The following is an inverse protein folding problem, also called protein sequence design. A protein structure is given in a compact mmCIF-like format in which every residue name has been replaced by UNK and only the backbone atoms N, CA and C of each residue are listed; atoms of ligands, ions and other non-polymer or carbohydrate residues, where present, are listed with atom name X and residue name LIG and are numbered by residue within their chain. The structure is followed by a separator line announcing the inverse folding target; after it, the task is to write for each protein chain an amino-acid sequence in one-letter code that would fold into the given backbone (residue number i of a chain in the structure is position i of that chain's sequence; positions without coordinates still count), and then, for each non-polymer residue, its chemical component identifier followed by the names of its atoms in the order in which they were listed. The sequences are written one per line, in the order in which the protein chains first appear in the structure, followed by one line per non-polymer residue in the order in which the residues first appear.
data_IF_830992471846
#
_entry.id   IF_830992471846
#
_cell.length_a   1.000
_cell.length_b   1.000
_cell.length_c   1.000
_cell.angle_alpha   90.00
_cell.angle_beta   90.00
_cell.angle_gamma   90.00
#
_symmetry.space_group_name_H-M   'P 1'
#
loop_
_entity.id
_entity.type
_entity.pdbx_description
1 polymer ?
#
# COMPACT_ATOMS: atom_id res chain seq x y z
N UNK A 1 -53.31 -17.22 -15.17
CA UNK A 1 -53.47 -17.14 -13.96
C UNK A 1 -51.91 -16.79 -13.45
N UNK A 2 -51.93 -15.95 -12.89
CA UNK A 2 -50.52 -15.39 -11.94
C UNK A 2 -49.03 -15.34 -12.85
N UNK A 3 -48.51 -14.30 -13.10
CA UNK A 3 -47.97 -13.23 -12.49
C UNK A 3 -46.81 -13.75 -11.58
N UNK A 4 -46.09 -12.72 -11.71
CA UNK A 4 -45.35 -12.42 -10.78
C UNK A 4 -43.60 -12.65 -10.62
N UNK A 5 -42.41 -12.80 -11.10
CA UNK A 5 -41.24 -11.90 -10.45
C UNK A 5 -40.10 -11.93 -11.49
N UNK A 6 -39.86 -11.02 -12.20
CA UNK A 6 -38.80 -9.35 -11.41
C UNK A 6 -37.67 -10.38 -11.08
N UNK A 7 -36.54 -9.68 -11.72
CA UNK A 7 -35.51 -9.08 -11.36
C UNK A 7 -34.38 -9.11 -12.94
N UNK A 8 -34.82 -8.27 -14.02
CA UNK A 8 -33.60 -7.40 -14.53
C UNK A 8 -34.05 -5.91 -14.32
N UNK A 9 -32.00 -6.00 -13.72
CA UNK A 9 -32.38 -4.50 -13.31
C UNK A 9 -30.68 -4.48 -12.75
N UNK A 10 -29.79 -3.69 -12.86
CA UNK A 10 -29.65 -2.76 -13.36
C UNK A 10 -28.74 -2.37 -12.36
N UNK A 11 -27.11 -2.30 -13.31
CA UNK A 11 -25.95 -1.57 -13.18
C UNK A 11 -26.23 -0.64 -12.77
N UNK A 12 -26.18 0.08 -11.45
CA UNK A 12 -25.79 1.46 -11.44
C UNK A 12 -24.65 1.80 -10.11
N UNK A 13 -23.28 1.32 -10.06
CA UNK A 13 -22.51 1.94 -9.48
C UNK A 13 -22.11 3.31 -9.77
N UNK A 14 -23.01 4.01 -8.51
CA UNK A 14 -22.43 5.91 -9.01
C UNK A 14 -21.57 6.56 -8.41
N UNK A 15 -20.49 5.93 -10.15
CA UNK A 15 -19.29 7.13 -10.15
C UNK A 15 -19.58 8.22 -9.77
N UNK A 16 -19.47 8.65 -8.26
CA UNK A 16 -19.60 10.59 -8.19
C UNK A 16 -18.11 10.60 -7.43
N UNK A 17 -17.05 11.11 -7.96
CA UNK A 17 -16.05 11.56 -7.46
C UNK A 17 -16.07 12.74 -8.93
N UNK A 18 -16.14 13.22 -8.83
CA UNK A 18 -16.06 14.49 -9.70
C UNK A 18 -16.30 16.18 -9.30
N UNK A 19 -15.00 16.27 -9.15
CA UNK A 19 -14.56 18.15 -8.74
C UNK A 19 -15.83 19.31 -8.26
N UNK A 20 -15.28 19.93 -7.37
CA UNK A 20 -15.52 20.74 -7.48
C UNK A 20 -14.02 21.87 -6.81
N UNK A 21 -13.68 22.32 -7.72
CA UNK A 21 -12.65 23.43 -7.51
C UNK A 21 -13.11 24.53 -7.99
N UNK A 22 -13.18 25.56 -7.46
CA UNK A 22 -13.65 27.16 -7.86
C UNK A 22 -13.06 28.19 -6.19
N UNK A 23 -11.76 28.30 -6.14
CA UNK A 23 -11.12 29.45 -6.56
C UNK A 23 -11.86 31.31 -5.56
N UNK A 24 -10.51 31.56 -5.24
CA UNK A 24 -11.28 32.98 -4.48
C UNK A 24 -10.48 32.72 -3.46
N UNK A 25 -9.26 34.15 -2.38
CA UNK A 25 -9.10 35.35 -3.10
C UNK A 25 -7.43 35.64 -2.04
N UNK A 26 -6.71 36.47 -3.41
CA UNK A 26 -5.64 36.97 -2.78
C UNK A 26 -6.19 37.94 -2.52
N UNK A 27 -5.33 38.76 -1.53
CA UNK A 27 -4.76 40.23 -1.39
C UNK A 27 -3.17 39.68 -0.13
N UNK A 28 -1.95 40.57 -0.31
CA UNK A 28 -1.55 41.99 -0.73
C UNK A 28 -0.64 42.60 -0.01
N UNK A 29 0.83 42.38 -0.38
CA UNK A 29 1.92 43.61 0.57
C UNK A 29 2.42 42.98 1.51
N UNK A 30 3.74 43.36 1.79
CA UNK A 30 4.53 44.59 1.30
C UNK A 30 5.64 44.47 2.36
N UNK A 31 7.21 44.30 1.74
CA UNK A 31 8.10 45.48 2.15
C UNK A 31 9.18 44.88 3.41
N UNK A 32 9.89 44.99 2.81
CA UNK A 32 11.25 45.62 3.36
C UNK A 32 12.65 44.75 4.76
N UNK A 33 13.71 45.51 4.65
CA UNK A 33 14.47 45.04 5.00
C UNK A 33 15.22 44.02 5.30
N UNK A 34 17.11 44.00 4.64
CA UNK A 34 17.89 44.46 4.93
C UNK A 34 18.26 42.91 6.47
N UNK A 35 19.84 42.74 7.29
CA UNK A 35 21.11 43.21 6.69
C UNK A 35 22.09 42.18 7.42
N UNK A 36 23.03 41.75 6.90
CA UNK A 36 24.04 41.22 7.51
C UNK A 36 23.75 40.02 8.64
N UNK A 37 24.12 38.82 8.37
CA UNK A 37 25.00 37.99 9.55
C UNK A 37 26.28 37.32 8.92
N UNK A 38 27.20 38.49 9.07
CA UNK A 38 28.92 38.31 8.73
C UNK A 38 28.93 37.65 9.97
N UNK A 39 29.41 35.78 10.11
CA UNK A 39 29.72 34.98 11.28
C UNK A 39 30.35 34.06 10.98
N UNK A 40 31.81 34.47 11.09
CA UNK A 40 32.72 33.46 10.97
C UNK A 40 33.42 32.90 12.20
N UNK A 41 33.17 31.59 12.61
CA UNK A 41 33.72 30.96 13.77
C UNK A 41 33.50 29.67 12.96
N UNK A 42 35.01 29.29 12.87
CA UNK A 42 36.29 28.27 13.25
C UNK A 42 36.87 27.78 14.25
N UNK A 43 36.48 26.59 14.39
CA UNK A 43 37.53 25.94 15.83
C UNK A 43 36.82 24.37 15.47
N UNK A 44 37.93 23.81 15.17
CA UNK A 44 38.32 22.32 15.67
C UNK A 44 37.75 21.22 16.36
N UNK A 45 38.10 19.90 15.51
CA UNK A 45 37.31 18.72 15.93
C UNK A 45 37.57 17.79 17.47
N UNK A 46 36.64 17.74 17.88
CA UNK A 46 36.46 17.06 19.05
C UNK A 46 36.08 15.41 19.73
N UNK A 47 36.67 14.57 18.95
CA UNK A 47 35.86 13.21 19.33
C UNK A 47 35.77 13.37 20.44
N UNK A 48 34.41 13.08 20.99
CA UNK A 48 33.47 12.59 21.51
C UNK A 48 32.42 11.36 21.41
N UNK A 49 33.34 10.30 21.29
CA UNK A 49 32.18 8.67 21.46
C UNK A 49 31.97 8.91 22.99
N UNK A 50 30.34 9.16 23.12
CA UNK A 50 29.68 8.71 24.71
C UNK A 50 29.07 8.04 23.59
N UNK A 51 28.88 6.64 24.39
CA UNK A 51 27.64 5.47 24.27
C UNK A 51 26.33 6.32 24.62
N UNK A 52 25.40 5.77 24.03
CA UNK A 52 23.99 6.12 24.16
C UNK A 52 23.24 5.33 25.09
N UNK A 53 22.65 5.90 26.22
CA UNK A 53 21.65 5.04 27.31
C UNK A 53 20.51 4.57 25.92
N UNK A 54 20.33 3.12 26.05
CA UNK A 54 19.05 2.21 25.32
C UNK A 54 17.86 2.90 25.09
N UNK A 55 17.27 3.50 24.25
CA UNK A 55 16.01 4.26 23.93
C UNK A 55 15.39 2.57 23.23
N UNK A 56 14.28 2.26 23.51
CA UNK A 56 13.55 1.17 22.62
C UNK A 56 12.90 1.60 21.36
N UNK A 57 13.47 2.60 20.33
CA UNK A 57 13.40 3.00 19.34
C UNK A 57 14.56 2.30 18.58
N UNK A 58 15.65 1.72 19.12
CA UNK A 58 17.13 1.00 19.18
C UNK A 58 16.33 0.00 17.51
N UNK A 59 14.96 -0.91 18.21
CA UNK A 59 14.47 -2.35 18.03
C UNK A 59 14.00 -2.00 16.29
N UNK A 60 13.58 -0.59 16.17
CA UNK A 60 12.86 0.12 14.44
C UNK A 60 13.94 0.06 14.21
N UNK A 61 15.01 0.70 14.41
CA UNK A 61 16.42 1.01 13.52
C UNK A 61 17.16 -0.36 12.73
N UNK A 62 17.06 -1.51 13.44
CA UNK A 62 17.54 -2.86 13.06
C UNK A 62 16.96 -3.27 11.78
N UNK A 63 15.73 -2.78 11.00
CA UNK A 63 14.86 -2.80 10.61
C UNK A 63 15.48 -2.28 8.89
N UNK A 64 15.62 -3.11 7.89
CA UNK A 64 15.72 -2.42 6.80
C UNK A 64 15.52 -1.43 6.05
N UNK A 65 15.37 -0.29 6.31
CA UNK A 65 14.80 0.57 5.19
C UNK A 65 14.01 0.00 4.48
N UNK A 66 12.93 0.00 4.61
CA UNK A 66 11.87 -0.40 3.49
C UNK A 66 11.67 -1.72 3.41
N UNK A 67 11.78 -2.43 4.55
CA UNK A 67 10.89 -3.89 4.88
C UNK A 67 9.34 -3.82 3.93
N UNK A 68 8.70 -3.17 4.17
CA UNK A 68 7.08 -2.95 3.42
C UNK A 68 7.24 -3.64 1.93
N UNK A 69 8.12 -2.91 1.01
CA UNK A 69 8.47 -2.88 -0.27
C UNK A 69 8.83 -4.03 -0.53
N UNK A 70 10.06 -4.68 0.28
CA UNK A 70 10.27 -6.27 0.18
C UNK A 70 9.44 -7.35 0.64
N UNK A 71 9.15 -7.14 1.74
CA UNK A 71 7.31 -8.17 2.26
C UNK A 71 6.61 -8.04 0.72
N UNK A 72 6.31 -7.08 0.40
CA UNK A 72 5.30 -6.84 -1.26
C UNK A 72 5.91 -7.49 -1.86
N UNK A 73 7.40 -7.85 -2.39
CA UNK A 73 7.84 -8.35 -3.65
C UNK A 73 8.16 -10.19 -3.19
N UNK A 74 8.45 -10.08 -2.05
CA UNK A 74 8.14 -11.91 -1.34
C UNK A 74 6.94 -12.32 -1.19
N UNK A 75 6.34 -11.05 -1.24
CA UNK A 75 4.38 -12.30 -0.96
C UNK A 75 3.70 -11.93 -2.78
N UNK A 76 3.86 -10.92 -3.33
CA UNK A 76 3.26 -11.07 -4.32
C UNK A 76 3.89 -11.84 -6.20
N UNK A 77 5.60 -12.00 -5.59
CA UNK A 77 5.99 -12.79 -6.54
C UNK A 77 5.22 -14.12 -6.58
N UNK A 78 4.94 -15.14 -5.37
CA UNK A 78 4.28 -16.46 -5.72
C UNK A 78 2.71 -16.18 -6.59
N UNK A 79 2.37 -14.92 -5.78
CA UNK A 79 1.08 -14.77 -6.42
C UNK A 79 0.89 -14.24 -7.94
N UNK A 80 1.72 -13.44 -8.16
CA UNK A 80 1.62 -13.20 -9.78
C UNK A 80 1.71 -14.55 -10.49
N UNK A 81 3.22 -15.31 -10.20
CA UNK A 81 2.94 -16.97 -10.83
C UNK A 81 1.98 -17.43 -10.66
N UNK A 82 1.61 -17.96 -9.89
CA UNK A 82 0.07 -18.48 -9.65
C UNK A 82 -0.72 -17.88 -10.22
N UNK A 83 -1.42 -16.82 -10.29
CA UNK A 83 -2.32 -15.85 -11.43
C UNK A 83 -2.10 -16.16 -12.84
N UNK A 84 -0.56 -16.10 -13.26
CA UNK A 84 -0.07 -16.17 -14.73
C UNK A 84 -0.10 -17.69 -14.77
N UNK A 85 0.10 -18.42 -14.41
CA UNK A 85 0.48 -20.15 -14.62
C UNK A 85 -0.71 -20.65 -14.63
N UNK A 86 -1.96 -20.86 -13.42
CA UNK A 86 -2.82 -21.53 -12.84
C UNK A 86 -4.17 -20.93 -13.10
N UNK A 87 -4.66 -19.86 -14.03
CA UNK A 87 -5.67 -18.86 -13.93
C UNK A 87 -6.99 -19.67 -13.36
N UNK A 88 -7.26 -20.77 -13.64
CA UNK A 88 -8.23 -21.87 -13.66
C UNK A 88 -8.61 -22.29 -12.32
N UNK A 89 -7.37 -22.35 -11.47
CA UNK A 89 -7.48 -22.55 -9.79
C UNK A 89 -8.00 -21.12 -9.14
N UNK A 90 -8.31 -20.36 -9.85
CA UNK A 90 -8.83 -18.76 -9.16
C UNK A 90 -9.85 -18.81 -9.68
N UNK A 91 -11.07 -19.65 -10.38
CA UNK A 91 -12.25 -19.60 -10.84
C UNK A 91 -12.70 -20.63 -10.46
N UNK A 92 -14.02 -21.23 -10.10
CA UNK A 92 -15.29 -22.70 -9.66
C UNK A 92 -15.52 -23.19 -11.43
N UNK A 93 -15.57 -22.01 -12.39
CA UNK A 93 -15.94 -22.61 -13.40
C UNK A 93 -15.38 -22.37 -14.60
N UNK A 94 -14.63 -23.48 -15.94
CA UNK A 94 -14.28 -22.36 -17.17
C UNK A 94 -14.71 -21.67 -17.47
N UNK A 95 -14.39 -20.49 -17.89
CA UNK A 95 -14.86 -18.96 -18.32
C UNK A 95 -14.12 -18.63 -19.57
N UNK A 96 -13.54 -18.29 -20.81
CA UNK A 96 -12.98 -17.69 -21.10
C UNK A 96 -12.16 -16.53 -21.30
N UNK A 97 -13.59 -15.69 -21.31
CA UNK A 97 -13.41 -14.04 -20.76
C UNK A 97 -12.85 -14.07 -19.06
N UNK A 98 -12.82 -15.26 -18.26
CA UNK A 98 -12.28 -14.44 -17.25
C UNK A 98 -11.16 -14.65 -16.85
N UNK A 99 -10.69 -16.18 -17.59
CA UNK A 99 -8.73 -16.05 -17.65
C UNK A 99 -8.02 -15.14 -18.10
N UNK A 100 -8.94 -14.05 -19.17
CA UNK A 100 -8.03 -13.25 -19.90
C UNK A 100 -8.34 -12.20 -18.69
N UNK A 101 -8.95 -11.86 -17.83
CA UNK A 101 -9.05 -10.80 -16.70
C UNK A 101 -7.94 -11.13 -15.49
N UNK A 102 -7.65 -12.49 -15.09
CA UNK A 102 -7.17 -12.79 -13.98
C UNK A 102 -5.97 -12.85 -14.91
N UNK A 103 -5.57 -13.05 -16.02
CA UNK A 103 -3.83 -12.81 -16.41
C UNK A 103 -3.51 -11.54 -16.83
N UNK A 104 -4.54 -10.30 -16.78
CA UNK A 104 -4.44 -9.26 -16.84
C UNK A 104 -4.42 -8.75 -15.24
N UNK A 105 -4.78 -9.03 -14.19
CA UNK A 105 -4.71 -9.07 -12.76
C UNK A 105 -3.26 -10.20 -12.32
N UNK A 106 -2.44 -10.63 -13.42
CA UNK A 106 -0.78 -11.00 -13.11
C UNK A 106 -0.18 -10.24 -13.30
N UNK A 107 -0.56 -9.38 -14.44
CA UNK A 107 0.13 -8.55 -15.23
C UNK A 107 0.22 -7.35 -14.08
N UNK A 108 -0.26 -6.67 -13.33
CA UNK A 108 -0.60 -5.83 -12.36
C UNK A 108 0.07 -6.21 -11.26
N UNK A 109 0.18 -7.33 -10.71
CA UNK A 109 0.77 -7.84 -9.84
C UNK A 109 2.14 -7.49 -9.92
N UNK A 110 2.39 -8.02 -11.11
CA UNK A 110 3.54 -7.96 -11.98
C UNK A 110 4.68 -6.62 -12.06
N UNK A 111 3.58 -5.79 -12.25
CA UNK A 111 3.68 -4.21 -12.53
C UNK A 111 4.41 -3.59 -10.83
N UNK A 112 3.12 -4.16 -9.59
CA UNK A 112 3.40 -3.76 -8.94
C UNK A 112 4.44 -4.46 -7.84
N UNK A 113 5.20 -5.23 -8.07
CA UNK A 113 6.42 -5.89 -7.72
C UNK A 113 7.44 -5.17 -8.16
N UNK A 114 7.28 -4.97 -9.44
CA UNK A 114 8.69 -4.13 -10.03
C UNK A 114 8.47 -2.77 -10.00
N UNK A 115 7.36 -1.51 -9.38
CA UNK A 115 7.57 -0.69 -8.68
C UNK A 115 8.04 -1.00 -7.51
N UNK A 116 8.23 -1.90 -6.37
CA UNK A 116 8.57 -1.89 -5.37
C UNK A 116 10.21 -2.43 -5.69
N UNK A 117 10.41 -3.04 -6.24
CA UNK A 117 11.64 -3.63 -6.24
C UNK A 117 12.53 -2.47 -6.53
N UNK A 118 12.10 -1.24 -6.87
CA UNK A 118 12.66 -0.22 -7.60
C UNK A 118 13.18 0.81 -6.15
N UNK A 119 12.18 1.03 -5.26
CA UNK A 119 11.76 1.61 -4.02
C UNK A 119 13.19 0.48 -3.17
N UNK A 120 13.25 -0.92 -3.34
CA UNK A 120 13.73 -1.51 -1.96
C UNK A 120 15.52 -0.65 -1.93
N UNK A 121 15.79 -0.78 -2.89
CA UNK A 121 17.34 -0.06 -2.94
C UNK A 121 17.23 1.06 -2.87
N UNK A 122 16.43 1.87 -2.77
CA UNK A 122 16.23 3.53 -3.04
C UNK A 122 16.50 3.95 -1.04
N UNK A 123 17.20 5.10 -1.02
CA UNK A 123 16.99 6.04 -0.04
C UNK A 123 15.99 6.40 0.15
N UNK A 124 14.97 6.35 0.93
CA UNK A 124 13.73 7.11 1.72
C UNK A 124 13.51 8.59 1.22
N UNK A 125 12.54 8.70 0.73
CA UNK A 125 11.92 10.30 0.15
C UNK A 125 11.34 10.17 0.21
N UNK A 126 10.10 11.22 0.19
CA UNK A 126 8.71 11.56 -0.14
C UNK A 126 8.03 10.74 -0.96
N UNK A 127 8.78 10.45 -2.58
CA UNK A 127 7.90 9.45 -3.72
C UNK A 127 7.61 7.85 -2.93
N UNK A 128 9.08 7.36 -2.43
CA UNK A 128 8.72 6.48 -1.73
C UNK A 128 7.86 6.33 -0.55
N UNK A 129 7.32 7.42 0.12
CA UNK A 129 6.24 7.33 0.83
C UNK A 129 5.04 7.33 0.42
N UNK A 130 4.96 7.68 -0.54
CA UNK A 130 3.36 8.28 -1.71
C UNK A 130 3.22 6.95 -2.44
N UNK A 131 4.42 6.20 -3.11
CA UNK A 131 4.14 5.39 -3.84
C UNK A 131 3.98 4.13 -3.05
N UNK A 132 4.44 4.07 -1.70
CA UNK A 132 4.51 2.95 -0.50
C UNK A 132 2.56 3.21 0.31
N UNK A 133 2.34 4.24 0.32
CA UNK A 133 0.90 4.59 0.60
C UNK A 133 -0.18 4.00 -1.16
N UNK A 134 0.28 4.12 -2.09
CA UNK A 134 -0.51 3.84 -2.98
C UNK A 134 -0.91 2.32 -3.01
N UNK A 135 0.53 1.61 -3.32
CA UNK A 135 0.93 -0.23 -2.46
C UNK A 135 0.14 -0.30 -1.48
N UNK A 136 0.07 -0.12 -0.55
CA UNK A 136 -1.02 -0.07 0.61
C UNK A 136 -2.57 -0.46 0.69
N UNK A 137 -2.96 1.14 -0.40
CA UNK A 137 -4.37 0.73 -1.37
C UNK A 137 -4.24 -0.29 -1.45
N UNK A 138 -3.66 -0.27 -2.53
CA UNK A 138 -3.87 -1.54 -3.40
C UNK A 138 -4.52 -3.00 -2.82
N UNK A 139 -3.68 -3.43 -1.21
CA UNK A 139 -4.08 -4.59 -0.60
C UNK A 139 -5.39 -4.49 -0.03
N UNK A 140 -6.42 -3.17 -0.19
CA UNK A 140 -7.30 -3.31 0.61
C UNK A 140 -8.28 -4.03 -0.33
N UNK A 141 -8.12 -3.89 -1.18
CA UNK A 141 -9.07 -4.73 -3.04
C UNK A 141 -9.18 -6.60 -2.61
N UNK A 142 -7.97 -6.47 -2.61
CA UNK A 142 -7.74 -8.25 -2.46
C UNK A 142 -8.22 -8.74 -0.47
N UNK A 143 -8.03 -8.00 0.45
CA UNK A 143 -8.38 -7.66 1.58
C UNK A 143 -10.08 -7.98 1.54
N UNK A 144 -11.08 -7.06 1.34
CA UNK A 144 -12.30 -7.28 1.38
C UNK A 144 -12.74 -8.54 0.33
N UNK A 145 -11.89 -9.33 -1.24
CA UNK A 145 -12.26 -10.34 -1.39
C UNK A 145 -11.77 -11.30 -0.49
N UNK A 146 -10.80 -11.82 0.31
CA UNK A 146 -10.60 -12.56 0.89
C UNK A 146 -11.84 -12.13 2.19
N UNK A 147 -11.83 -11.20 3.16
CA UNK A 147 -13.40 -11.40 4.03
C UNK A 147 -14.43 -11.59 3.24
N UNK A 148 -14.97 -11.39 2.39
CA UNK A 148 -16.39 -11.62 1.68
C UNK A 148 -16.04 -13.38 1.47
N UNK A 149 -15.08 -13.78 1.19
CA UNK A 149 -15.01 -15.62 0.92
C UNK A 149 -15.24 -16.29 2.30
N UNK A 150 -13.81 -15.70 3.24
CA UNK A 150 -14.18 -16.06 4.42
C UNK A 150 -15.65 -16.30 5.41
N UNK A 151 -16.22 -14.60 5.15
CA UNK A 151 -17.56 -14.60 6.04
C UNK A 151 -18.60 -15.47 5.37
N UNK A 152 -18.35 -15.59 3.73
CA UNK A 152 -19.26 -17.36 3.11
C UNK A 152 -18.70 -17.91 3.69
N UNK A 153 -17.80 -18.42 4.05
CA UNK A 153 -17.83 -20.41 4.49
C UNK A 153 -17.63 -20.02 5.85
N UNK A 154 -17.76 -19.29 7.14
CA UNK A 154 -18.27 -18.71 8.12
C UNK A 154 -19.81 -19.01 8.40
N UNK A 155 -20.55 -19.21 7.46
CA UNK A 155 -22.04 -19.07 7.36
C UNK A 155 -22.41 -20.38 7.00
N UNK A 156 -21.40 -21.08 6.67
CA UNK A 156 -21.76 -22.44 5.72
C UNK A 156 -20.93 -23.43 7.00
N UNK A 157 -20.30 -22.93 8.41
CA UNK A 157 -19.63 -24.16 8.95
C UNK A 157 -18.81 -24.74 8.63
N UNK A 158 -17.90 -24.09 7.87
CA UNK A 158 -16.51 -24.79 7.53
C UNK A 158 -15.63 -24.54 8.10
N UNK A 159 -14.55 -25.17 8.47
CA UNK A 159 -13.49 -25.03 9.00
C UNK A 159 -12.67 -23.71 8.86
N UNK A 160 -12.67 -22.50 9.58
CA UNK A 160 -12.28 -21.41 8.94
C UNK A 160 -10.80 -21.53 9.42
N UNK A 161 -9.92 -22.28 10.30
CA UNK A 161 -8.68 -21.56 11.11
C UNK A 161 -7.66 -22.19 10.13
N UNK A 162 -7.99 -22.67 9.12
CA UNK A 162 -7.58 -23.83 7.64
C UNK A 162 -7.56 -23.42 6.20
N UNK A 163 -8.46 -22.31 6.26
CA UNK A 163 -8.96 -22.22 5.40
C UNK A 163 -8.20 -20.89 4.08
N UNK A 164 -8.35 -21.12 2.90
CA UNK A 164 -6.81 -20.86 2.43
C UNK A 164 -7.85 -18.83 2.03
N UNK A 165 -8.96 -18.93 2.23
CA UNK A 165 -9.30 -17.20 2.44
C UNK A 165 -8.60 -16.52 3.89
N UNK A 166 -8.25 -17.35 4.58
CA UNK A 166 -7.86 -16.14 6.18
C UNK A 166 -6.79 -16.18 5.76
N UNK A 167 -5.69 -17.21 5.22
CA UNK A 167 -4.38 -16.85 5.04
C UNK A 167 -4.16 -15.75 3.87
N UNK A 168 -5.09 -15.74 2.90
CA UNK A 168 -4.93 -14.46 1.88
C UNK A 168 -5.06 -13.30 2.46
N UNK A 169 -6.47 -13.39 3.03
CA UNK A 169 -6.21 -11.91 4.22
C UNK A 169 -5.74 -11.81 5.58
N UNK A 170 -4.88 -12.50 5.67
CA UNK A 170 -3.46 -12.13 6.88
C UNK A 170 -2.65 -11.59 6.32
N UNK A 171 -2.17 -11.91 5.54
CA UNK A 171 -1.14 -12.09 4.13
C UNK A 171 -1.18 -10.41 3.86
N UNK A 172 -2.44 -10.36 3.36
CA UNK A 172 -2.71 -9.40 2.47
C UNK A 172 -2.91 -7.77 3.59
N UNK A 173 -3.31 -8.17 4.78
CA UNK A 173 -3.13 -7.08 6.20
C UNK A 173 -1.79 -6.97 6.35
N UNK A 174 -0.82 -8.22 6.67
CA UNK A 174 0.96 -7.46 7.04
C UNK A 174 1.29 -6.86 5.72
N UNK A 175 1.11 -7.19 4.52
CA UNK A 175 1.69 -6.32 3.09
C UNK A 175 1.17 -4.77 3.47
N UNK A 176 -0.26 -4.38 4.04
CA UNK A 176 -1.01 -3.61 4.02
C UNK A 176 0.18 -2.64 5.21
N UNK A 177 -0.28 -3.01 6.14
CA UNK A 177 0.67 -2.54 7.62
C UNK A 177 2.19 -2.25 7.26
N UNK A 178 2.86 -3.05 6.50
CA UNK A 178 4.37 -3.04 6.75
C UNK A 178 3.94 -1.82 5.63
N UNK A 179 3.42 -1.80 4.27
CA UNK A 179 3.50 -0.76 3.40
C UNK A 179 2.99 0.60 3.96
N UNK A 180 2.20 0.69 4.91
CA UNK A 180 1.79 1.61 5.82
C UNK A 180 2.91 2.35 6.80
N UNK A 181 3.43 1.08 7.37
CA UNK A 181 4.59 2.36 8.35
C UNK A 181 6.11 2.74 7.73
N UNK A 182 5.98 1.85 6.09
CA UNK A 182 7.19 2.46 5.29
C UNK A 182 6.55 4.07 5.05
N UNK A 183 5.15 3.93 4.75
CA UNK A 183 4.40 5.33 4.11
C UNK A 183 4.73 6.58 5.10
N UNK A 184 4.30 6.19 6.30
CA UNK A 184 4.46 6.25 7.43
C UNK A 184 5.43 7.50 8.26
N UNK A 185 6.88 6.34 7.98
CA UNK A 185 7.95 6.63 7.88
C UNK A 185 8.71 7.81 7.07
N UNK A 186 8.58 7.78 5.68
CA UNK A 186 8.83 8.34 4.62
C UNK A 186 7.80 10.02 4.97
N UNK A 187 6.95 9.69 5.04
CA UNK A 187 6.31 11.44 5.04
C UNK A 187 6.00 11.82 6.35
N UNK A 188 5.88 11.44 7.32
CA UNK A 188 5.54 12.32 8.94
C UNK A 188 7.54 12.50 9.64
N UNK A 189 7.90 11.28 9.54
CA UNK A 189 9.21 10.99 10.53
C UNK A 189 10.24 12.10 10.11
N UNK A 190 10.52 12.24 8.78
CA UNK A 190 10.93 13.37 7.84
C UNK A 190 11.08 14.56 7.79
N UNK A 191 9.83 15.59 7.94
CA UNK A 191 8.79 16.36 7.87
C UNK A 191 9.42 17.12 9.23
N UNK A 192 10.14 17.07 10.31
CA UNK A 192 9.98 17.79 11.44
C UNK A 192 11.54 17.76 12.01
N UNK A 193 12.43 17.96 11.61
CA UNK A 193 13.68 18.28 12.32
C UNK A 193 13.54 19.51 13.72
#
# INVERSE_FOLDING_TARGET
MHDAARHLGGTAISSSYLLQATDKDVPGGGGGGSLLNLGRGITTPTTSVICSPSCPSQLVRMLPPHLGFLIHVVIEVPACLSFALFPSRQLGMHTPHAHAVIRQYAALILASVLVALVFVDRPPDDTSGKVAAALAVYHVAPSIRSATRLTRQARFRKAIIVSEAFLYLVVHVICFVALLCDAWSALYMESHP
#
